data_IF_097152088190
#
_entry.id   IF_097152088190
#
_cell.length_a   1.000
_cell.length_b   1.000
_cell.length_c   1.000
_cell.angle_alpha   90.00
_cell.angle_beta   90.00
_cell.angle_gamma   90.00
#
_symmetry.space_group_name_H-M   'P 1'
#
loop_
_entity.id
_entity.type
_entity.pdbx_description
1 polymer ?
#
# COMPACT_ATOMS: atom_id res chain seq x y z
N UNK A 1 28.66 -18.83 73.91
CA UNK A 1 27.62 -17.99 73.24
C UNK A 1 27.87 -16.66 72.22
N UNK A 2 28.87 -15.95 71.93
CA UNK A 2 28.81 -14.97 70.70
C UNK A 2 29.59 -16.10 69.13
N UNK A 3 30.16 -17.28 69.29
CA UNK A 3 30.31 -17.96 67.82
C UNK A 3 29.42 -18.85 67.26
N UNK A 4 28.09 -18.79 68.33
CA UNK A 4 26.98 -19.47 67.66
C UNK A 4 25.96 -18.43 66.90
N UNK A 5 26.14 -17.28 67.63
CA UNK A 5 25.40 -16.10 67.18
C UNK A 5 25.89 -15.21 66.15
N UNK A 6 27.20 -15.65 65.50
CA UNK A 6 28.13 -15.19 64.72
C UNK A 6 27.78 -16.02 63.33
N UNK A 7 28.00 -17.11 63.59
CA UNK A 7 27.95 -18.06 62.75
C UNK A 7 26.32 -18.54 62.47
N UNK A 8 25.15 -17.96 62.52
CA UNK A 8 24.00 -17.92 62.70
C UNK A 8 23.43 -16.66 61.53
N UNK A 9 24.34 -15.63 62.32
CA UNK A 9 24.18 -14.28 61.01
C UNK A 9 24.83 -14.23 60.15
N UNK A 10 26.33 -14.81 59.65
CA UNK A 10 26.32 -15.27 58.48
C UNK A 10 25.74 -16.26 57.46
N UNK A 11 25.42 -17.04 58.15
CA UNK A 11 24.22 -18.01 57.50
C UNK A 11 23.41 -17.39 56.89
N UNK A 12 22.66 -16.59 57.73
CA UNK A 12 21.27 -16.33 57.36
C UNK A 12 22.05 -15.01 56.24
N UNK A 13 22.54 -13.74 56.32
CA UNK A 13 23.44 -12.95 55.13
C UNK A 13 23.91 -13.65 54.40
N UNK A 14 24.30 -15.21 53.74
CA UNK A 14 24.47 -15.77 53.10
C UNK A 14 23.02 -16.48 52.18
N UNK A 15 22.52 -16.74 53.31
CA UNK A 15 21.07 -17.25 52.53
C UNK A 15 19.90 -16.03 51.56
N UNK A 16 20.33 -14.63 53.02
CA UNK A 16 19.56 -13.60 51.94
C UNK A 16 20.55 -13.43 50.67
N UNK A 17 21.83 -13.43 50.66
CA UNK A 17 22.39 -13.00 49.51
C UNK A 17 22.15 -14.14 48.15
N UNK A 18 22.09 -15.44 48.25
CA UNK A 18 21.92 -16.52 47.53
C UNK A 18 20.31 -16.03 47.04
N UNK A 19 19.35 -16.20 47.66
CA UNK A 19 17.90 -15.42 47.71
C UNK A 19 17.63 -14.48 46.62
N UNK A 20 18.66 -13.20 46.73
CA UNK A 20 18.68 -12.40 45.93
C UNK A 20 19.18 -12.07 44.64
N UNK A 21 20.22 -13.17 44.54
CA UNK A 21 20.93 -13.85 43.43
C UNK A 21 19.85 -14.56 42.48
N UNK A 22 18.86 -15.26 42.91
CA UNK A 22 17.80 -16.37 42.65
C UNK A 22 16.91 -15.31 42.22
N UNK A 23 16.71 -14.50 42.85
CA UNK A 23 15.12 -13.45 42.11
C UNK A 23 15.53 -12.28 41.31
N UNK A 24 16.78 -12.08 41.01
CA UNK A 24 17.64 -11.48 39.85
C UNK A 24 17.73 -12.11 38.81
N UNK A 25 18.43 -13.40 38.47
CA UNK A 25 18.01 -14.28 37.67
C UNK A 25 17.03 -14.89 36.93
N UNK A 26 15.99 -14.92 38.18
CA UNK A 26 14.27 -15.36 37.65
C UNK A 26 13.81 -13.96 36.53
N UNK A 27 14.07 -12.84 37.75
CA UNK A 27 13.66 -11.19 36.70
C UNK A 27 14.28 -11.62 35.38
N UNK A 28 15.61 -11.58 35.33
CA UNK A 28 16.39 -11.29 33.99
C UNK A 28 16.20 -12.16 32.89
N UNK A 29 15.50 -13.79 33.72
CA UNK A 29 15.32 -14.89 32.55
C UNK A 29 13.60 -14.14 32.07
N UNK A 30 12.97 -13.38 32.71
CA UNK A 30 11.62 -13.03 32.19
C UNK A 30 11.28 -11.92 31.53
N UNK A 31 12.64 -11.12 31.49
CA UNK A 31 12.69 -9.91 30.50
C UNK A 31 13.71 -10.33 29.05
N UNK A 32 13.57 -11.45 29.26
CA UNK A 32 14.48 -12.24 27.47
C UNK A 32 13.36 -13.03 26.77
N UNK A 33 11.98 -12.14 27.02
CA UNK A 33 11.27 -13.09 26.00
C UNK A 33 11.34 -11.96 24.65
N UNK A 34 12.25 -12.47 24.28
CA UNK A 34 12.13 -12.22 22.33
C UNK A 34 10.86 -12.81 21.52
N UNK A 35 10.04 -11.79 21.65
CA UNK A 35 8.91 -11.80 20.72
C UNK A 35 9.26 -11.05 19.49
N UNK A 36 9.13 -12.07 18.12
CA UNK A 36 9.30 -11.82 16.97
C UNK A 36 8.05 -11.33 16.29
N UNK A 37 8.07 -10.31 16.27
CA UNK A 37 5.99 -9.75 15.58
C UNK A 37 6.05 -9.67 14.15
N UNK A 38 7.02 -10.71 13.73
CA UNK A 38 6.73 -10.78 12.04
C UNK A 38 6.02 -11.69 12.20
N UNK A 39 6.47 -13.04 13.12
CA UNK A 39 5.91 -14.43 13.14
C UNK A 39 4.81 -14.79 14.01
N UNK A 40 3.52 -15.21 13.53
CA UNK A 40 2.75 -15.97 14.23
C UNK A 40 3.20 -16.66 15.51
N UNK A 41 2.18 -15.86 16.90
CA UNK A 41 2.89 -16.40 17.73
C UNK A 41 2.22 -18.23 18.18
N UNK A 42 3.25 -19.15 18.79
CA UNK A 42 2.91 -20.14 18.99
C UNK A 42 1.52 -21.03 19.65
N UNK A 43 0.76 -21.42 18.82
CA UNK A 43 -0.59 -22.13 19.36
C UNK A 43 -1.03 -23.65 20.15
N UNK A 44 -1.91 -23.77 20.85
CA UNK A 44 -2.42 -24.83 21.18
C UNK A 44 -2.38 -25.93 19.75
N UNK A 45 -3.09 -25.98 18.45
CA UNK A 45 -3.04 -26.67 17.92
C UNK A 45 -2.64 -25.70 16.55
N UNK A 46 -1.21 -26.48 16.21
CA UNK A 46 -0.57 -25.11 15.30
C UNK A 46 -0.73 -25.58 13.75
N UNK A 47 -1.69 -26.42 13.53
CA UNK A 47 -2.28 -26.70 12.14
C UNK A 47 -2.88 -25.63 11.27
N UNK A 48 -2.70 -25.68 10.36
CA UNK A 48 -2.69 -24.37 9.10
C UNK A 48 -1.98 -22.50 9.88
N UNK A 49 -1.21 -23.14 10.68
CA UNK A 49 0.10 -21.83 10.68
C UNK A 49 0.61 -21.45 9.61
N UNK A 50 1.00 -22.07 8.38
CA UNK A 50 1.46 -22.20 7.34
C UNK A 50 0.29 -23.00 6.51
N UNK A 51 0.00 -22.48 5.39
CA UNK A 51 -0.65 -22.72 4.22
C UNK A 51 0.14 -23.96 3.33
N UNK A 52 -0.96 -25.26 3.18
CA UNK A 52 -0.63 -25.91 2.62
C UNK A 52 -0.33 -25.54 1.12
N UNK A 53 -0.68 -24.50 0.39
CA UNK A 53 -1.41 -24.13 -0.84
C UNK A 53 -0.15 -22.73 -0.47
N UNK A 54 0.62 -22.50 -1.96
CA UNK A 54 1.57 -21.45 -1.66
C UNK A 54 0.70 -19.70 -1.99
N UNK A 55 1.15 -19.38 -1.37
CA UNK A 55 1.38 -17.95 -1.49
C UNK A 55 1.56 -16.98 -2.68
N UNK A 56 0.68 -16.15 -2.66
CA UNK A 56 1.24 -15.33 -4.26
C UNK A 56 2.77 -15.12 -5.13
N UNK A 57 3.46 -14.94 -3.93
CA UNK A 57 4.92 -15.37 -4.01
C UNK A 57 5.94 -15.56 -3.43
N UNK A 58 5.27 -16.99 -3.01
CA UNK A 58 6.06 -17.87 -2.45
C UNK A 58 7.35 -18.65 -3.06
N UNK A 59 8.43 -19.01 -2.87
CA UNK A 59 9.17 -19.54 -3.39
C UNK A 59 8.21 -21.19 -3.63
N UNK A 60 8.48 -21.87 -5.01
CA UNK A 60 8.30 -23.31 -5.34
C UNK A 60 9.48 -23.70 -6.51
N UNK A 61 9.21 -24.79 -6.06
CA UNK A 61 10.03 -25.81 -6.69
C UNK A 61 9.65 -26.40 -8.24
N UNK A 62 8.71 -26.28 -8.37
CA UNK A 62 7.42 -26.40 -9.41
C UNK A 62 8.30 -25.79 -10.56
N UNK A 63 8.80 -24.55 -10.29
CA UNK A 63 9.03 -23.72 -11.89
C UNK A 63 10.29 -23.52 -12.02
N UNK A 64 11.27 -23.28 -13.01
CA UNK A 64 12.84 -22.66 -12.89
C UNK A 64 13.09 -21.78 -11.99
N UNK A 65 12.36 -20.62 -12.44
CA UNK A 65 12.18 -18.91 -11.55
C UNK A 65 12.41 -19.21 -10.10
N UNK A 66 12.11 -20.34 -9.59
CA UNK A 66 11.79 -21.00 -8.02
C UNK A 66 10.56 -20.08 -7.59
N UNK A 67 9.70 -19.43 -8.26
CA UNK A 67 8.66 -18.40 -7.67
C UNK A 67 7.11 -19.44 -8.17
N UNK A 68 6.36 -19.01 -7.52
CA UNK A 68 4.83 -19.59 -7.54
C UNK A 68 4.19 -18.34 -8.97
N UNK A 69 4.83 -17.20 -8.77
CA UNK A 69 3.78 -16.10 -9.05
C UNK A 69 4.53 -16.05 -10.81
N UNK A 70 3.76 -17.11 -11.90
CA UNK A 70 4.28 -16.79 -13.14
C UNK A 70 3.75 -15.66 -14.00
N UNK A 71 4.43 -15.10 -14.72
CA UNK A 71 3.82 -14.30 -15.81
C UNK A 71 2.77 -15.37 -16.97
N UNK A 72 1.87 -14.33 -17.28
CA UNK A 72 0.97 -14.97 -17.98
C UNK A 72 1.83 -15.07 -19.31
N UNK A 73 1.51 -16.76 -20.17
CA UNK A 73 1.88 -17.31 -21.42
C UNK A 73 1.83 -15.74 -22.63
N UNK A 74 3.15 -15.75 -23.00
CA UNK A 74 3.38 -14.91 -24.22
C UNK A 74 2.12 -15.01 -25.45
N UNK A 75 1.57 -13.89 -25.57
CA UNK A 75 0.30 -13.55 -26.43
C UNK A 75 -1.13 -13.82 -26.31
N UNK A 76 -1.18 -14.08 -24.80
CA UNK A 76 -2.09 -14.11 -23.66
C UNK A 76 -3.20 -12.69 -23.32
N UNK A 77 -4.45 -12.97 -23.64
CA UNK A 77 -4.96 -11.56 -23.09
C UNK A 77 -5.84 -12.17 -22.21
N UNK A 78 -5.60 -10.94 -20.78
CA UNK A 78 -6.31 -11.43 -19.64
C UNK A 78 -7.73 -10.81 -20.10
N UNK A 79 -8.51 -11.58 -18.95
CA UNK A 79 -9.89 -10.95 -18.95
C UNK A 79 -10.10 -9.52 -18.71
N UNK A 80 -11.05 -9.14 -19.23
CA UNK A 80 -11.38 -7.25 -19.41
C UNK A 80 -10.03 -6.45 -19.89
N UNK A 81 -9.57 -6.64 -20.60
CA UNK A 81 -8.67 -6.41 -21.35
C UNK A 81 -9.14 -5.54 -22.67
N UNK A 82 -9.47 -4.13 -22.55
CA UNK A 82 -9.37 -3.37 -23.76
C UNK A 82 -8.17 -2.64 -24.16
N UNK A 83 -8.16 -2.88 -25.20
CA UNK A 83 -6.91 -2.33 -26.24
C UNK A 83 -7.30 -0.63 -26.01
N UNK A 84 -5.58 -0.21 -25.96
CA UNK A 84 -5.74 1.15 -25.77
C UNK A 84 -4.49 1.46 -26.80
N UNK A 85 -4.62 2.23 -27.98
CA UNK A 85 -3.75 2.75 -29.27
C UNK A 85 -3.17 3.77 -29.31
N UNK A 86 -2.70 4.83 -27.85
CA UNK A 86 -2.14 5.47 -27.56
C UNK A 86 -0.51 4.72 -27.20
N UNK A 87 0.62 5.41 -27.33
CA UNK A 87 1.83 5.26 -27.06
C UNK A 87 1.74 5.42 -25.64
N UNK A 88 3.02 4.83 -24.90
CA UNK A 88 3.88 5.96 -23.85
C UNK A 88 4.76 6.67 -24.26
N UNK A 89 4.40 7.69 -24.93
CA UNK A 89 5.21 8.72 -25.18
C UNK A 89 4.87 9.76 -25.16
N UNK A 90 5.25 11.08 -25.10
CA UNK A 90 4.83 12.43 -25.23
C UNK A 90 4.28 12.53 -26.26
N UNK A 91 4.27 12.24 -27.57
CA UNK A 91 3.47 12.34 -28.36
C UNK A 91 2.10 11.78 -28.29
N UNK A 92 2.34 10.22 -27.63
CA UNK A 92 0.81 9.73 -27.38
C UNK A 92 -0.22 10.36 -26.27
N UNK A 93 0.83 10.99 -25.64
CA UNK A 93 -0.39 11.98 -24.68
C UNK A 93 -0.63 12.91 -25.07
N UNK A 94 0.16 13.76 -26.09
CA UNK A 94 -0.72 14.47 -26.79
C UNK A 94 -2.00 14.55 -27.75
N UNK A 95 -1.46 13.64 -28.13
CA UNK A 95 -2.41 12.95 -29.54
C UNK A 95 -3.48 12.33 -28.43
N UNK A 96 -3.42 11.62 -27.02
CA UNK A 96 -4.71 11.17 -26.30
C UNK A 96 -5.55 12.29 -25.56
N UNK A 97 -4.66 13.43 -25.52
CA UNK A 97 -5.24 14.77 -25.01
C UNK A 97 -6.21 15.45 -25.82
N UNK A 98 -5.65 15.69 -27.16
CA UNK A 98 -6.19 16.16 -28.43
C UNK A 98 -7.50 14.98 -28.79
N UNK A 99 -7.67 14.13 -29.28
CA UNK A 99 -8.14 13.21 -29.73
C UNK A 99 -9.03 12.31 -28.85
N UNK A 100 -8.90 11.76 -28.03
CA UNK A 100 -9.33 10.75 -27.21
C UNK A 100 -10.21 11.51 -25.70
N UNK A 101 -12.10 10.92 -25.98
CA UNK A 101 -12.69 11.71 -25.23
C UNK A 101 -13.83 10.08 -24.66
N UNK A 102 -14.25 10.75 -23.02
CA UNK A 102 -14.97 9.72 -22.64
C UNK A 102 -16.41 9.31 -23.34
N UNK A 103 -16.15 7.44 -23.75
CA UNK A 103 -16.91 7.25 -24.32
C UNK A 103 -18.74 6.79 -23.55
N UNK A 104 -18.36 7.63 -21.79
CA UNK A 104 -19.73 7.43 -20.99
C UNK A 104 -20.28 8.65 -20.55
N UNK A 105 -21.23 8.33 -20.98
CA UNK A 105 -23.00 9.43 -20.22
C UNK A 105 -22.20 10.11 -18.95
N UNK A 106 -22.00 11.70 -18.97
CA UNK A 106 -21.83 12.70 -17.87
C UNK A 106 -23.08 12.38 -17.20
N UNK A 107 -22.84 11.57 -16.43
CA UNK A 107 -24.41 11.14 -15.64
C UNK A 107 -24.23 11.06 -13.67
N UNK A 108 -25.14 11.18 -12.88
CA UNK A 108 -24.52 11.04 -11.13
C UNK A 108 -23.67 9.84 -11.04
N UNK A 109 -24.34 8.96 -11.96
CA UNK A 109 -24.00 7.70 -11.12
C UNK A 109 -22.36 7.52 -11.43
N UNK A 110 -22.34 7.56 -13.05
CA UNK A 110 -20.43 7.58 -12.97
C UNK A 110 -19.68 8.73 -12.65
N UNK A 111 -20.63 9.90 -12.35
CA UNK A 111 -19.57 10.53 -11.61
C UNK A 111 -19.74 10.02 -9.83
N UNK A 112 -20.92 9.97 -9.24
CA UNK A 112 -20.66 9.12 -8.10
C UNK A 112 -19.38 8.31 -7.70
N UNK A 113 -19.72 7.23 -8.81
CA UNK A 113 -18.51 6.16 -8.82
C UNK A 113 -17.25 6.36 -8.79
N UNK A 114 -16.77 7.54 -10.37
CA UNK A 114 -15.14 8.05 -9.77
C UNK A 114 -15.06 9.17 -8.85
N UNK A 115 -15.90 9.20 -8.13
CA UNK A 115 -15.75 10.44 -6.48
C UNK A 115 -15.48 9.23 -5.49
N UNK A 116 -15.97 7.71 -5.68
CA UNK A 116 -15.50 6.94 -5.35
C UNK A 116 -14.29 6.36 -4.85
N UNK A 117 -14.02 5.82 -6.39
CA UNK A 117 -12.74 5.52 -6.14
C UNK A 117 -11.95 6.97 -6.79
N UNK A 118 -12.02 7.60 -6.43
CA UNK A 118 -11.23 8.91 -6.92
C UNK A 118 -10.63 9.09 -5.21
N UNK A 119 -11.42 8.88 -4.41
CA UNK A 119 -11.12 9.09 -3.40
C UNK A 119 -10.48 8.20 -2.04
N UNK A 120 -10.71 6.76 -2.73
CA UNK A 120 -9.21 5.48 -2.92
C UNK A 120 -8.10 5.76 -3.43
N UNK A 121 -8.13 5.82 -4.25
CA UNK A 121 -6.98 5.84 -4.98
C UNK A 121 -5.84 7.07 -5.60
N UNK A 122 -6.88 8.84 -5.19
CA UNK A 122 -6.44 9.84 -5.92
C UNK A 122 -6.09 10.82 -4.51
N UNK A 123 -7.06 11.01 -3.49
CA UNK A 123 -6.93 12.07 -3.31
C UNK A 123 -5.91 12.11 -1.88
N UNK A 124 -5.43 11.00 -1.82
CA UNK A 124 -3.93 10.66 -0.88
C UNK A 124 -2.87 11.70 -1.41
N UNK A 125 -2.96 11.63 -2.20
CA UNK A 125 -1.69 13.16 -3.20
C UNK A 125 -2.34 14.34 -3.80
N UNK A 126 -3.26 13.70 -4.34
CA UNK A 126 -4.00 15.25 -4.78
C UNK A 126 -5.18 15.72 -4.18
N UNK A 127 -5.48 15.77 -3.07
CA UNK A 127 -6.46 16.13 -1.75
C UNK A 127 -8.10 15.98 -2.48
N UNK A 128 -8.90 15.87 -1.42
CA UNK A 128 -10.64 15.68 -1.47
C UNK A 128 -11.00 16.68 -2.68
N UNK A 129 -10.27 17.92 -2.92
CA UNK A 129 -11.01 18.89 -3.75
C UNK A 129 -9.68 19.02 -5.16
N UNK A 130 -8.77 18.21 -5.58
CA UNK A 130 -8.05 18.33 -6.43
C UNK A 130 -7.06 19.38 -6.70
N UNK A 131 -6.77 19.88 -4.77
CA UNK A 131 -6.08 21.10 -4.83
C UNK A 131 -4.08 20.79 -4.83
N UNK A 132 -3.84 19.43 -4.97
CA UNK A 132 -2.80 19.02 -4.91
C UNK A 132 -2.19 18.57 -3.15
N UNK A 133 -3.42 19.01 -2.11
CA UNK A 133 -2.99 19.31 -1.04
C UNK A 133 -3.21 17.86 -0.55
N UNK A 134 -3.20 16.50 -0.92
CA UNK A 134 -3.17 15.53 -0.24
C UNK A 134 -2.23 15.36 1.15
N UNK A 135 -2.87 14.04 1.71
CA UNK A 135 -2.31 13.84 3.35
C UNK A 135 -0.81 13.75 2.85
N UNK A 136 -0.54 13.14 1.57
CA UNK A 136 1.00 12.82 1.93
C UNK A 136 1.87 13.85 1.23
N UNK A 137 0.96 15.31 0.61
CA UNK A 137 1.60 16.43 0.16
C UNK A 137 1.77 17.18 1.59
N UNK A 138 1.14 17.07 2.36
CA UNK A 138 0.57 18.24 3.66
C UNK A 138 1.78 17.21 4.77
N UNK A 139 2.43 15.86 4.92
CA UNK A 139 3.20 15.30 5.35
C UNK A 139 4.90 15.00 4.60
N UNK A 140 4.99 15.98 3.62
CA UNK A 140 5.94 16.31 2.86
C UNK A 140 6.74 14.88 2.51
N UNK A 141 5.92 14.11 2.62
CA UNK A 141 6.08 12.42 1.48
C UNK A 141 6.64 12.71 0.00
N UNK A 142 5.43 13.72 -0.54
CA UNK A 142 5.50 13.75 -1.95
C UNK A 142 5.32 15.46 -2.14
N UNK A 143 6.42 15.92 -2.92
CA UNK A 143 5.92 17.31 -2.91
C UNK A 143 6.06 17.72 -4.56
N UNK A 144 5.55 18.82 -4.51
CA UNK A 144 5.08 19.42 -6.28
C UNK A 144 3.51 18.70 -6.94
N UNK A 145 3.03 18.20 -5.96
CA UNK A 145 1.48 17.87 -7.21
C UNK A 145 0.58 19.19 -6.78
N UNK A 146 0.70 19.13 -7.99
CA UNK A 146 0.01 20.42 -9.20
C UNK A 146 -1.89 20.41 -8.83
N UNK A 147 -1.85 21.40 -8.16
CA UNK A 147 -3.54 21.61 -8.13
C UNK A 147 -4.07 21.53 -9.65
N UNK A 148 -5.56 20.84 -9.95
CA UNK A 148 -6.15 20.49 -11.18
C UNK A 148 -6.45 21.81 -12.08
N UNK A 149 -6.35 23.09 -11.11
CA UNK A 149 -6.64 24.28 -11.68
C UNK A 149 -5.31 24.86 -12.89
N UNK A 150 -4.10 24.40 -12.32
CA UNK A 150 -2.88 24.98 -12.94
C UNK A 150 -2.42 23.78 -14.20
N UNK A 151 -3.39 23.41 -14.61
CA UNK A 151 -3.58 22.07 -15.62
C UNK A 151 -4.29 22.37 -16.42
N UNK A 152 -3.60 22.41 -17.67
CA UNK A 152 -4.94 22.13 -19.20
C UNK A 152 -5.06 20.38 -19.08
N UNK A 153 -6.01 19.89 -18.79
CA UNK A 153 -6.04 18.20 -18.67
C UNK A 153 -7.71 18.52 -19.06
N UNK A 154 -7.91 17.10 -20.07
CA UNK A 154 -8.90 16.74 -20.65
C UNK A 154 -8.97 15.34 -20.19
N UNK A 155 -10.31 14.84 -20.95
CA UNK A 155 -10.80 13.43 -20.74
C UNK A 155 -9.96 12.20 -20.86
N UNK A 156 -8.99 12.42 -22.69
CA UNK A 156 -8.00 11.59 -22.59
C UNK A 156 -6.99 11.72 -21.71
N UNK A 157 -6.52 12.53 -21.79
CA UNK A 157 -4.90 13.19 -21.31
C UNK A 157 -4.86 12.37 -19.29
N UNK A 158 -6.09 13.27 -18.97
CA UNK A 158 -6.33 12.19 -17.72
C UNK A 158 -5.81 10.69 -17.61
N UNK A 159 -7.19 10.30 -18.75
CA UNK A 159 -6.98 8.85 -18.86
C UNK A 159 -6.05 8.05 -19.68
N UNK A 160 -5.28 8.66 -20.14
CA UNK A 160 -3.21 8.27 -20.37
C UNK A 160 -2.97 8.16 -18.99
N UNK A 161 -2.68 9.32 -18.29
CA UNK A 161 -2.11 9.32 -17.49
C UNK A 161 -2.40 8.05 -16.15
N UNK A 162 -3.47 7.65 -16.04
CA UNK A 162 -3.83 7.05 -15.80
C UNK A 162 -3.36 5.24 -16.19
N UNK A 163 -3.73 5.33 -17.22
CA UNK A 163 -2.98 4.11 -18.13
C UNK A 163 -1.36 4.02 -17.75
N UNK A 164 -0.70 5.34 -17.77
CA UNK A 164 0.89 5.07 -18.01
C UNK A 164 1.52 5.36 -16.87
N UNK A 165 0.95 6.47 -15.83
CA UNK A 165 1.63 6.95 -15.22
C UNK A 165 1.99 8.51 -16.09
N UNK A 166 2.98 9.08 -15.08
CA UNK A 166 3.72 10.86 -15.58
C UNK A 166 4.06 10.83 -14.66
N UNK A 167 5.64 11.35 -14.71
CA UNK A 167 6.59 11.78 -14.13
C UNK A 167 6.62 10.74 -12.41
N UNK A 168 6.41 11.51 -11.51
CA UNK A 168 6.37 10.24 -10.13
C UNK A 168 4.95 9.65 -10.30
N UNK A 169 4.14 9.67 -10.57
CA UNK A 169 2.63 9.20 -10.53
C UNK A 169 2.72 7.78 -11.66
N UNK A 170 3.01 6.82 -10.57
CA UNK A 170 2.74 5.63 -11.52
C UNK A 170 1.37 5.48 -12.04
N UNK A 171 1.35 4.52 -13.45
CA UNK A 171 0.05 3.72 -13.65
C UNK A 171 -0.87 3.22 -12.67
N UNK A 172 -2.17 2.95 -13.07
CA UNK A 172 -3.27 2.88 -12.56
C UNK A 172 -3.65 1.90 -12.97
N UNK A 173 -3.43 1.41 -14.08
CA UNK A 173 -4.05 0.09 -14.45
C UNK A 173 -4.26 -0.83 -14.24
N UNK A 174 -3.59 -1.44 -13.58
CA UNK A 174 -3.94 -2.93 -12.90
C UNK A 174 -4.79 -2.34 -11.38
N UNK A 175 -5.35 -1.21 -10.78
CA UNK A 175 -5.73 -1.23 -9.81
C UNK A 175 -7.45 -0.87 -10.32
N UNK A 176 -7.54 -0.35 -11.69
CA UNK A 176 -8.94 0.36 -11.92
C UNK A 176 -9.04 -0.37 -13.73
N UNK A 177 -10.45 -0.56 -13.82
CA UNK A 177 -10.59 -0.61 -15.25
C UNK A 177 -10.91 0.30 -15.95
N UNK A 178 -11.18 -0.03 -16.93
CA UNK A 178 -11.09 1.02 -18.26
C UNK A 178 -12.23 1.80 -18.07
N UNK A 179 -13.25 1.63 -17.43
CA UNK A 179 -14.59 1.88 -17.12
C UNK A 179 -14.63 3.27 -15.74
N UNK A 180 -13.87 2.44 -14.87
CA UNK A 180 -13.82 2.52 -13.39
C UNK A 180 -12.41 4.28 -13.79
N UNK A 181 -11.57 4.03 -14.90
CA UNK A 181 -10.48 5.32 -15.60
C UNK A 181 -11.45 6.47 -15.92
N UNK A 182 -12.47 6.12 -17.00
CA UNK A 182 -13.53 7.05 -17.26
C UNK A 182 -14.18 7.94 -15.95
N UNK A 183 -14.64 7.24 -15.69
CA UNK A 183 -15.27 7.00 -14.49
C UNK A 183 -14.21 8.77 -13.72
N UNK A 184 -13.33 8.31 -13.36
CA UNK A 184 -12.56 9.00 -12.59
C UNK A 184 -12.12 9.96 -13.24
N UNK A 185 -11.83 9.96 -14.36
CA UNK A 185 -11.79 11.00 -15.68
C UNK A 185 -12.70 12.28 -15.39
N UNK A 186 -13.60 12.03 -15.54
CA UNK A 186 -15.26 12.89 -15.41
C UNK A 186 -14.95 13.59 -14.17
N UNK A 187 -14.73 12.45 -12.94
CA UNK A 187 -14.54 13.31 -11.80
C UNK A 187 -13.68 14.26 -11.77
N UNK A 188 -12.51 13.98 -12.10
CA UNK A 188 -11.08 15.37 -11.80
C UNK A 188 -11.60 16.18 -12.74
N UNK A 189 -12.09 16.16 -13.79
CA UNK A 189 -12.77 17.31 -14.09
C UNK A 189 -13.57 18.23 -13.80
N UNK A 190 -14.19 17.27 -13.42
CA UNK A 190 -15.54 18.26 -12.14
C UNK A 190 -15.34 18.70 -11.37
N UNK A 191 -13.97 18.68 -10.54
CA UNK A 191 -13.24 18.95 -10.02
C UNK A 191 -12.74 20.53 -9.98
N UNK A 192 -12.00 20.08 -11.20
CA UNK A 192 -11.10 21.26 -11.74
C UNK A 192 -11.98 22.21 -12.26
N UNK A 193 -13.50 21.95 -12.64
CA UNK A 193 -14.18 22.95 -13.28
C UNK A 193 -14.67 23.79 -11.44
N UNK A 194 -14.82 23.17 -10.66
CA UNK A 194 -15.17 24.07 -9.30
C UNK A 194 -14.15 24.65 -8.71
N UNK A 195 -12.37 24.18 -8.74
CA UNK A 195 -11.59 25.27 -8.76
C UNK A 195 -11.19 26.59 -9.63
N UNK A 196 -12.29 26.30 -10.92
CA UNK A 196 -11.40 27.52 -11.54
C UNK A 196 -12.78 28.70 -11.80
N UNK A 197 -14.06 28.35 -10.64
CA UNK A 197 -14.69 29.10 -10.46
C UNK A 197 -14.74 30.10 -9.77
#
# INVERSE_FOLDING_TARGET
MYYILKYMITKRLAMRKNLNLMVLILLCLTTVSCFDPSKPNYQFFPNMYESVGYGTYDESDAFNNGIEAQLPVEGTIPRGWVPYEFEDTNEGYDLAKNTLFSPLLKNEENLAKGKELYAVYCAVCHGSKGDGQGILMTREKFLGIPSYADRDITDGSIYHVLMYGKNLMGSHASQVDSKERWQISQYVLSLRENLIK
#
